data_IF_068177326126
#
_entry.id   IF_068177326126
#
_cell.length_a   1.000
_cell.length_b   1.000
_cell.length_c   1.000
_cell.angle_alpha   90.00
_cell.angle_beta   90.00
_cell.angle_gamma   90.00
#
_symmetry.space_group_name_H-M   'P 1'
#
loop_
_entity.id
_entity.type
_entity.pdbx_description
1 polymer ?
#
# COMPACT_ATOMS: atom_id res chain seq x y z
N UNK A 1 1.12 19.47 0.86
CA UNK A 1 -0.09 18.98 1.93
C UNK A 1 0.79 16.97 1.65
N UNK A 2 0.93 16.85 3.40
CA UNK A 2 1.75 15.50 3.32
C UNK A 2 0.75 14.20 2.86
N UNK A 3 0.54 13.60 1.71
CA UNK A 3 -0.01 12.36 1.09
C UNK A 3 0.02 11.40 2.10
N UNK A 4 0.84 11.18 3.09
CA UNK A 4 0.87 10.09 4.33
C UNK A 4 -0.27 10.49 5.13
N UNK A 5 -0.13 11.35 5.28
CA UNK A 5 -1.03 11.87 6.99
C UNK A 5 -2.37 11.68 6.32
N UNK A 6 -2.71 12.25 4.27
CA UNK A 6 -3.98 12.02 4.03
C UNK A 6 -4.22 10.30 4.13
N UNK A 7 -3.80 9.53 3.88
CA UNK A 7 -3.89 8.65 3.87
C UNK A 7 -4.17 7.95 4.89
N UNK A 8 -3.73 8.10 6.57
CA UNK A 8 -3.99 8.04 7.72
C UNK A 8 -5.18 8.84 8.08
N UNK A 9 -5.97 10.33 7.70
CA UNK A 9 -7.21 10.48 7.62
C UNK A 9 -8.14 9.96 6.80
N UNK A 10 -7.80 9.45 6.03
CA UNK A 10 -8.69 8.74 5.11
C UNK A 10 -9.29 7.81 5.58
N UNK A 11 -8.25 6.47 6.17
CA UNK A 11 -8.56 5.41 6.55
C UNK A 11 -9.12 5.22 8.48
N UNK A 12 -8.79 6.68 8.71
CA UNK A 12 -9.47 6.35 10.28
C UNK A 12 -10.77 6.77 9.90
N UNK A 13 -11.16 8.09 9.08
CA UNK A 13 -12.48 8.30 8.69
C UNK A 13 -13.54 6.92 7.96
N UNK A 14 -12.78 6.07 7.57
CA UNK A 14 -13.64 5.07 7.21
C UNK A 14 -13.76 4.05 8.38
N UNK A 15 -13.56 4.57 9.52
CA UNK A 15 -13.38 3.62 10.32
C UNK A 15 -12.32 2.44 11.16
N UNK A 16 -11.14 2.73 10.15
CA UNK A 16 -9.75 1.77 10.51
C UNK A 16 -9.24 2.05 11.69
N UNK A 17 -8.50 1.71 12.67
CA UNK A 17 -8.18 2.10 13.93
C UNK A 17 -6.58 1.47 13.66
N UNK A 18 -5.43 2.60 14.12
CA UNK A 18 -3.79 1.93 14.29
C UNK A 18 -3.06 1.92 15.71
N UNK A 19 -2.89 1.04 16.03
CA UNK A 19 -2.56 0.38 17.16
C UNK A 19 -0.38 0.41 17.11
N UNK A 20 0.30 0.91 17.62
CA UNK A 20 1.33 0.26 18.20
C UNK A 20 1.20 -0.96 19.11
N UNK A 21 2.37 -1.33 18.41
CA UNK A 21 2.36 -3.21 18.36
C UNK A 21 3.43 -3.93 18.08
N UNK A 22 4.51 -4.36 19.10
CA UNK A 22 5.65 -5.11 19.01
C UNK A 22 5.02 -6.14 18.20
N UNK A 23 5.56 -6.55 16.80
CA UNK A 23 5.29 -7.43 15.95
C UNK A 23 6.18 -8.76 15.56
N UNK A 24 7.27 -8.76 16.19
CA UNK A 24 8.39 -9.50 16.46
C UNK A 24 8.98 -9.36 14.72
N UNK A 25 8.65 -9.79 14.36
CA UNK A 25 9.74 -9.93 12.57
C UNK A 25 8.59 -9.37 11.61
N UNK A 26 7.34 -8.82 11.72
CA UNK A 26 6.10 -8.49 11.04
C UNK A 26 6.79 -6.54 11.39
N UNK A 27 6.34 -5.76 9.90
CA UNK A 27 6.64 -4.90 10.46
C UNK A 27 5.24 -3.77 10.22
N UNK A 28 4.06 -4.88 10.29
CA UNK A 28 2.51 -4.31 10.11
C UNK A 28 1.27 -5.58 9.90
N UNK A 29 0.26 -5.61 10.51
CA UNK A 29 -0.50 -6.78 10.35
C UNK A 29 -2.11 -5.54 9.85
N UNK A 30 -3.03 -6.14 9.45
CA UNK A 30 -4.21 -5.57 9.47
C UNK A 30 -5.21 -6.94 9.65
N UNK A 31 -5.88 -6.83 10.93
CA UNK A 31 -7.18 -7.54 11.50
C UNK A 31 -8.23 -6.84 11.81
N UNK A 32 -9.67 -8.12 11.92
CA UNK A 32 -10.34 -7.48 11.99
C UNK A 32 -10.80 -7.36 13.79
N UNK A 33 -11.04 -6.52 14.45
CA UNK A 33 -10.71 -6.72 15.76
C UNK A 33 -12.48 -5.44 16.10
N UNK A 34 -13.33 -6.49 17.07
CA UNK A 34 -14.83 -5.90 17.65
C UNK A 34 -15.48 -5.32 16.52
N UNK A 35 -15.34 -6.03 15.49
CA UNK A 35 -16.36 -5.26 14.03
C UNK A 35 -15.58 -4.31 13.11
N UNK A 36 -14.40 -4.18 13.66
CA UNK A 36 -13.90 -2.89 12.44
C UNK A 36 -12.45 -3.50 12.19
N UNK A 37 -11.80 -3.03 11.41
CA UNK A 37 -10.62 -3.67 11.16
C UNK A 37 -9.63 -2.60 11.90
N UNK A 38 -8.11 -3.53 12.39
CA UNK A 38 -7.66 -2.89 13.25
C UNK A 38 -5.82 -2.65 12.50
N UNK A 39 -5.04 -1.57 12.28
CA UNK A 39 -3.36 -2.08 11.65
C UNK A 39 -2.91 -1.80 12.41
N UNK A 40 -2.08 -3.05 13.32
CA UNK A 40 -0.98 -2.86 14.15
C UNK A 40 0.40 -2.97 13.45
N UNK A 41 1.16 -1.78 13.65
CA UNK A 41 2.16 -1.42 13.50
C UNK A 41 3.09 -1.27 14.79
N UNK A 42 4.17 -2.01 13.87
CA UNK A 42 5.70 -1.98 14.55
C UNK A 42 6.84 -1.19 14.18
N UNK A 43 6.88 -0.04 14.61
CA UNK A 43 7.69 0.91 13.83
C UNK A 43 9.34 0.67 14.75
N UNK A 44 9.43 -0.09 15.26
CA UNK A 44 10.91 -0.96 15.36
C UNK A 44 11.38 -1.52 14.12
N UNK A 45 10.55 -1.99 13.62
CA UNK A 45 10.69 -2.80 12.35
C UNK A 45 10.50 -1.98 10.54
N UNK A 46 10.17 -0.83 10.86
CA UNK A 46 10.30 -0.24 9.91
C UNK A 46 11.34 1.18 9.64
N UNK A 47 11.36 1.05 8.35
CA UNK A 47 12.71 1.52 8.61
C UNK A 47 13.06 2.90 7.68
N UNK A 48 11.97 3.57 7.14
CA UNK A 48 11.81 4.78 6.58
C UNK A 48 10.50 5.26 6.44
N UNK A 49 10.15 6.47 6.17
CA UNK A 49 8.92 6.91 5.53
C UNK A 49 8.33 6.34 4.50
N UNK A 50 9.12 6.07 3.41
CA UNK A 50 8.64 6.05 2.34
C UNK A 50 8.06 3.74 2.40
N UNK A 51 8.40 3.32 3.18
CA UNK A 51 8.70 2.43 3.45
C UNK A 51 7.11 2.00 4.76
N UNK A 52 6.79 3.05 5.80
CA UNK A 52 5.57 3.43 6.04
C UNK A 52 4.65 3.89 5.68
N UNK A 53 4.66 4.52 4.37
CA UNK A 53 3.62 5.11 3.48
C UNK A 53 3.51 3.73 2.64
N UNK A 54 4.32 2.61 2.43
CA UNK A 54 3.99 1.77 1.30
C UNK A 54 3.49 0.47 2.24
N UNK A 55 3.63 0.61 3.32
CA UNK A 55 2.79 -0.41 4.88
C UNK A 55 1.59 0.45 4.82
N UNK A 56 1.39 1.15 4.78
CA UNK A 56 -0.13 2.11 5.18
C UNK A 56 -0.82 1.35 4.33
N UNK A 57 -0.41 2.34 3.09
CA UNK A 57 -1.31 2.17 1.85
C UNK A 57 -1.71 0.55 2.00
N UNK A 58 -0.79 -0.86 1.36
CA UNK A 58 -0.97 -2.20 1.57
C UNK A 58 -2.00 -2.59 2.75
N UNK A 59 -2.06 -2.06 3.90
CA UNK A 59 -2.23 -2.61 4.98
C UNK A 59 -3.83 -2.18 5.21
N UNK A 60 -3.99 -0.65 4.36
CA UNK A 60 -5.17 -0.29 4.07
C UNK A 60 -6.09 -0.71 3.14
N UNK A 61 -5.42 -1.45 2.15
CA UNK A 61 -6.21 -1.97 1.21
C UNK A 61 -6.59 -3.25 1.64
N UNK A 62 -5.94 -3.68 2.95
CA UNK A 62 -6.45 -5.00 3.16
C UNK A 62 -7.86 -4.93 4.02
N UNK A 63 -7.68 -3.58 4.88
CA UNK A 63 -9.10 -3.47 5.99
C UNK A 63 -10.09 -2.77 4.52
N UNK A 64 -9.86 -1.84 3.85
CA UNK A 64 -10.81 -1.26 3.12
C UNK A 64 -11.96 -2.21 1.83
N UNK A 65 -10.74 -2.90 1.83
CA UNK A 65 -11.46 -4.47 0.61
C UNK A 65 -12.03 -5.44 1.18
N UNK A 66 -11.56 -5.58 2.99
CA UNK A 66 -12.18 -6.66 3.66
C UNK A 66 -10.82 -7.98 3.03
N UNK A 67 -10.19 -7.67 2.34
CA UNK A 67 -9.31 -8.95 2.15
C UNK A 67 -8.30 -9.41 2.90
N UNK A 68 -8.74 -9.81 3.81
CA UNK A 68 -8.36 -10.36 5.15
C UNK A 68 -8.01 -12.21 5.15
N UNK A 69 -7.01 -12.63 5.44
CA UNK A 69 -6.82 -13.96 5.76
C UNK A 69 -6.17 -14.53 7.37
N UNK A 70 -7.00 -16.01 7.26
CA UNK A 70 -6.49 -16.25 8.47
C UNK A 70 -4.70 -17.29 8.05
N UNK A 71 -4.33 -17.46 9.30
CA UNK A 71 -3.04 -18.10 9.20
C UNK A 71 -3.33 -19.04 8.16
N UNK A 72 -4.02 -20.08 8.59
CA UNK A 72 -4.51 -21.53 7.50
C UNK A 72 -4.88 -21.51 6.41
N UNK A 73 -5.03 -20.31 5.63
CA UNK A 73 -5.63 -19.85 4.86
C UNK A 73 -4.60 -20.49 3.49
N UNK A 74 -5.68 -21.54 2.16
CA UNK A 74 -5.30 -21.60 1.28
C UNK A 74 -4.36 -20.48 0.63
N UNK A 75 -3.31 -20.60 -0.18
CA UNK A 75 -2.09 -20.13 -0.81
C UNK A 75 -3.18 -19.19 -1.72
N UNK A 76 -4.04 -19.67 -2.34
CA UNK A 76 -4.70 -18.83 -3.82
C UNK A 76 -5.28 -17.96 -3.12
N UNK A 77 -5.91 -17.90 -1.69
CA UNK A 77 -7.07 -17.49 -1.01
C UNK A 77 -5.85 -16.04 -1.10
N UNK A 78 -4.80 -16.09 -0.47
CA UNK A 78 -3.89 -15.36 0.03
C UNK A 78 -3.59 -14.15 -0.85
N UNK A 79 -2.61 -15.00 -2.14
CA UNK A 79 -2.71 -13.92 -3.15
C UNK A 79 -3.80 -13.26 -3.93
N UNK A 80 -5.06 -13.97 -3.86
CA UNK A 80 -6.11 -12.94 -4.17
C UNK A 80 -5.97 -12.09 -3.24
N UNK A 81 -6.18 -11.92 -2.19
CA UNK A 81 -6.30 -10.57 -0.82
C UNK A 81 -4.90 -10.20 -0.80
N UNK A 82 -4.20 -10.71 -1.49
CA UNK A 82 -2.74 -9.85 -1.45
C UNK A 82 -3.46 -9.04 -2.61
N UNK A 83 -3.86 -9.48 -3.90
CA UNK A 83 -3.66 -8.52 -5.22
C UNK A 83 -4.79 -7.32 -4.88
N UNK A 84 -5.96 -7.55 -3.92
CA UNK A 84 -7.01 -6.98 -4.22
C UNK A 84 -6.15 -5.79 -3.00
N UNK A 85 -5.32 -5.87 -2.16
CA UNK A 85 -4.81 -4.79 -1.05
C UNK A 85 -3.87 -3.92 -2.09
N UNK A 86 -3.28 -4.89 -2.92
CA UNK A 86 -2.01 -3.62 -3.83
C UNK A 86 -3.28 -3.38 -4.82
N UNK A 87 -4.08 -3.96 -5.41
CA UNK A 87 -4.65 -3.08 -6.40
C UNK A 87 -5.07 -1.20 -5.50
N UNK A 88 -5.98 -1.69 -4.51
CA UNK A 88 -6.36 -0.81 -3.53
C UNK A 88 -5.54 0.54 -3.39
N UNK A 89 -4.52 -0.40 -2.66
CA UNK A 89 -3.60 0.74 -2.64
C UNK A 89 -2.61 1.40 -3.87
N UNK A 90 -2.65 0.90 -5.00
CA UNK A 90 -2.16 1.53 -6.15
C UNK A 90 -3.21 2.35 -6.67
N UNK A 91 -4.69 2.63 -6.58
CA UNK A 91 -5.24 3.42 -7.27
C UNK A 91 -6.10 4.42 -6.20
N UNK A 92 -5.73 4.12 -4.86
CA UNK A 92 -5.93 5.21 -3.50
C UNK A 92 -4.89 6.42 -3.36
N UNK A 93 -3.57 5.96 -3.36
CA UNK A 93 -2.27 6.61 -3.24
C UNK A 93 -1.92 7.23 -4.61
N UNK A 94 -2.30 6.86 -5.49
CA UNK A 94 -1.37 7.18 -7.01
C UNK A 94 -2.45 6.84 -7.70
N UNK A 95 -3.27 8.25 -7.91
CA UNK A 95 -3.88 8.02 -9.22
C UNK A 95 -3.35 8.35 -10.81
N UNK A 96 -3.87 7.97 -11.57
CA UNK A 96 -3.45 7.96 -13.45
C UNK A 96 -2.89 9.47 -13.38
N UNK A 97 -3.69 10.35 -13.28
CA UNK A 97 -3.46 11.62 -13.39
C UNK A 97 -2.44 12.26 -12.96
N UNK A 98 -2.22 12.07 -11.37
CA UNK A 98 -0.89 11.74 -10.68
C UNK A 98 0.07 11.42 -11.26
N UNK A 99 0.17 10.34 -11.74
CA UNK A 99 1.14 9.90 -12.62
C UNK A 99 1.50 10.53 -13.71
N UNK A 100 0.84 10.45 -14.52
CA UNK A 100 1.09 11.74 -15.65
C UNK A 100 1.28 12.90 -15.73
N UNK A 101 1.18 13.75 -14.45
CA UNK A 101 2.12 14.87 -14.10
C UNK A 101 3.30 14.70 -13.80
N UNK A 102 3.47 13.58 -12.95
CA UNK A 102 4.82 13.28 -12.61
C UNK A 102 5.53 13.25 -14.00
N UNK A 103 5.31 12.09 -14.29
CA UNK A 103 5.81 12.10 -15.82
C UNK A 103 6.28 13.11 -16.54
N UNK A 104 5.46 14.24 -16.41
CA UNK A 104 5.09 15.61 -17.28
C UNK A 104 6.54 16.38 -16.84
N UNK A 105 6.33 16.52 -15.89
CA UNK A 105 7.07 17.05 -14.70
C UNK A 105 8.88 16.60 -14.28
N UNK A 106 9.17 15.27 -15.93
CA UNK A 106 10.23 14.85 -15.92
C UNK A 106 10.83 13.95 -15.23
N UNK A 107 10.00 13.00 -14.30
CA UNK A 107 10.26 11.65 -13.55
C UNK A 107 10.09 10.64 -14.44
N UNK A 108 10.49 9.83 -15.01
CA UNK A 108 10.66 9.14 -15.89
C UNK A 108 11.11 7.51 -15.77
N UNK A 109 11.48 7.48 -14.63
CA UNK A 109 12.03 5.99 -14.07
C UNK A 109 11.50 6.23 -13.08
N UNK A 110 11.76 4.61 -12.68
CA UNK A 110 11.09 3.96 -11.29
C UNK A 110 11.66 4.28 -9.96
N UNK A 111 12.54 4.73 -9.70
CA UNK A 111 13.57 5.60 -8.52
C UNK A 111 13.26 7.53 -8.62
N UNK A 112 12.96 7.78 -10.02
CA UNK A 112 12.88 8.95 -9.77
C UNK A 112 11.29 9.37 -9.39
N UNK A 113 10.63 8.29 -9.94
CA UNK A 113 8.80 8.30 -9.49
C UNK A 113 8.61 7.73 -8.17
N UNK A 114 9.18 6.66 -7.40
CA UNK A 114 9.44 6.45 -6.05
C UNK A 114 9.52 7.45 -5.46
N UNK A 115 10.84 8.28 -5.38
CA UNK A 115 11.26 9.61 -4.37
C UNK A 115 9.94 10.37 -4.68
N UNK A 116 9.53 11.02 -6.02
CA UNK A 116 8.54 11.77 -6.12
C UNK A 116 7.33 11.65 -5.44
N UNK A 117 6.53 10.21 -4.94
CA UNK A 117 5.20 10.03 -4.29
C UNK A 117 5.85 9.84 -2.94
N UNK A 118 7.07 9.34 -2.70
CA UNK A 118 7.75 9.31 -1.32
C UNK A 118 6.97 7.26 -0.56
N UNK A 119 7.32 6.44 -1.96
CA UNK A 119 7.14 5.10 -1.87
C UNK A 119 8.26 4.61 -1.92
N UNK A 120 7.85 3.25 -1.62
CA UNK A 120 8.67 2.20 -2.03
C UNK A 120 9.22 2.22 -3.64
N UNK A 121 10.41 1.89 -4.46
CA UNK A 121 10.55 1.08 -5.80
C UNK A 121 8.90 0.27 -5.78
N UNK A 122 9.16 -0.80 -4.99
CA UNK A 122 8.17 -2.02 -5.41
C UNK A 122 6.84 -1.77 -5.85
N UNK A 123 6.39 -0.71 -4.47
CA UNK A 123 5.11 -0.35 -4.83
C UNK A 123 4.98 0.61 -5.99
N UNK A 124 6.46 1.69 -6.62
CA UNK A 124 5.91 2.06 -7.81
C UNK A 124 5.86 1.52 -8.95
N UNK A 125 6.15 0.24 -9.01
CA UNK A 125 6.34 -0.72 -9.80
C UNK A 125 4.97 -1.20 -10.32
N UNK A 126 4.12 -1.59 -8.76
CA UNK A 126 3.05 -2.00 -9.08
C UNK A 126 2.29 -1.29 -9.64
N UNK A 127 2.05 0.06 -9.31
CA UNK A 127 1.73 1.18 -9.59
C UNK A 127 1.95 1.92 -11.12
N UNK A 128 3.31 1.95 -11.63
CA UNK A 128 3.52 1.76 -13.84
C UNK A 128 2.37 0.75 -13.94
N UNK A 129 3.05 -0.37 -13.50
CA UNK A 129 2.64 -1.79 -14.54
C UNK A 129 1.02 -1.83 -14.20
N UNK A 130 0.26 -0.82 -13.15
CA UNK A 130 -1.31 -1.27 -13.34
C UNK A 130 -1.67 -0.28 -14.15
N UNK A 131 -1.22 0.91 -14.39
CA UNK A 131 -1.60 2.01 -15.25
C UNK A 131 -1.14 1.53 -16.49
N UNK A 132 -0.05 0.75 -16.87
CA UNK A 132 0.02 0.56 -18.17
C UNK A 132 -0.12 -0.64 -18.93
N UNK A 133 -0.07 -1.88 -17.99
CA UNK A 133 -0.75 -3.08 -18.23
C UNK A 133 -2.02 -3.65 -18.04
N UNK A 134 -2.49 -3.04 -16.69
CA UNK A 134 -4.19 -3.36 -16.60
C UNK A 134 -3.94 -4.25 -15.50
N UNK A 135 -2.76 -4.76 -14.65
CA UNK A 135 -2.28 -5.57 -13.87
C UNK A 135 -1.39 -5.50 -12.98
N UNK A 136 -0.60 -5.78 -12.17
CA UNK A 136 -0.12 -6.12 -11.31
C UNK A 136 2.06 -6.31 -11.59
N UNK A 137 1.76 -7.50 -12.15
CA UNK A 137 2.36 -8.78 -12.14
C UNK A 137 3.46 -8.45 -13.56
N UNK A 138 3.40 -7.87 -14.56
CA UNK A 138 3.93 -7.58 -15.79
C UNK A 138 5.35 -6.84 -15.56
N UNK A 139 6.48 -7.74 -16.01
CA UNK A 139 7.59 -7.29 -15.70
C UNK A 139 7.58 -5.98 -16.62
N UNK A 140 8.35 -5.38 -16.23
CA UNK A 140 8.61 -3.67 -16.63
C UNK A 140 10.05 -3.75 -16.79
N UNK A 141 10.12 -2.90 -18.66
CA UNK A 141 11.15 -2.94 -18.96
C UNK A 141 11.55 -1.27 -19.30
N UNK A 142 12.58 -1.21 -18.71
CA UNK A 142 13.29 0.94 -19.12
C UNK A 142 13.87 0.62 -19.61
#
# INVERSE_FOLDING_TARGET
MDRLLSLYRKLNSDGVRFYLWPLQEDKAVTMEVGGTYGIFMDFDNIQSSKEETTIVAHEGGHASTGATHKVCSPIDLVEKHEYKAWKWAVKNYITEDELDDAVANGHTDIYSLAEYFGVTEDFMRKAVCWYTHGNLDTDLYF
#
